data_IF_137767557900
#
_entry.id   IF_137767557900
#
_cell.length_a   1.000
_cell.length_b   1.000
_cell.length_c   1.000
_cell.angle_alpha   90.00
_cell.angle_beta   90.00
_cell.angle_gamma   90.00
#
_symmetry.space_group_name_H-M   'P 1'
#
loop_
_entity.id
_entity.type
_entity.pdbx_description
1 polymer ?
#
# COMPACT_ATOMS: atom_id res chain seq x y z
N UNK A 1 8.77 -25.78 -15.46
CA UNK A 1 7.79 -25.20 -14.30
C UNK A 1 8.59 -23.69 -13.64
N UNK A 2 7.75 -22.47 -14.51
CA UNK A 2 8.41 -21.20 -14.56
C UNK A 2 7.90 -20.78 -12.90
N UNK A 3 9.14 -20.92 -12.04
CA UNK A 3 8.93 -19.99 -11.00
C UNK A 3 8.11 -18.44 -11.57
N UNK A 4 7.29 -18.30 -10.93
CA UNK A 4 6.80 -16.83 -10.84
C UNK A 4 7.25 -16.47 -9.60
N UNK A 5 8.50 -15.61 -9.82
CA UNK A 5 8.97 -14.54 -8.36
C UNK A 5 7.36 -14.08 -7.87
N UNK A 6 7.57 -15.09 -6.79
CA UNK A 6 6.50 -13.96 -6.28
C UNK A 6 7.07 -12.54 -5.72
N UNK A 7 5.85 -11.53 -5.80
CA UNK A 7 6.44 -10.35 -6.27
C UNK A 7 5.97 -9.52 -4.62
N UNK A 8 6.86 -9.43 -3.78
CA UNK A 8 6.92 -9.48 -2.20
C UNK A 8 6.85 -7.77 -2.40
N UNK A 9 5.74 -7.22 -1.83
CA UNK A 9 5.87 -5.62 -1.58
C UNK A 9 6.54 -4.73 -0.07
N UNK A 10 6.32 -3.66 -0.29
CA UNK A 10 6.56 -2.77 1.01
C UNK A 10 5.64 -1.87 0.79
N UNK A 11 4.81 -1.14 2.30
CA UNK A 11 3.87 -0.35 1.90
C UNK A 11 3.96 0.88 3.45
N UNK A 12 3.80 1.77 2.72
CA UNK A 12 3.80 3.33 3.82
C UNK A 12 2.70 3.88 3.63
N UNK A 13 2.72 4.38 4.62
CA UNK A 13 1.71 5.39 4.84
C UNK A 13 2.05 6.97 5.01
N UNK A 14 2.12 7.94 3.68
CA UNK A 14 2.40 9.38 3.86
C UNK A 14 1.44 10.36 4.34
N UNK A 15 1.73 10.77 5.65
CA UNK A 15 1.11 12.24 6.25
C UNK A 15 1.60 13.13 5.74
N UNK A 16 0.57 14.25 5.32
CA UNK A 16 0.99 15.41 4.60
C UNK A 16 0.47 16.68 6.08
N UNK A 17 1.21 17.77 6.02
CA UNK A 17 0.82 18.68 6.80
C UNK A 17 -0.55 19.37 6.78
N UNK A 18 -1.29 18.88 5.87
CA UNK A 18 -2.78 19.14 5.75
C UNK A 18 -3.61 18.53 5.99
N UNK A 19 -3.11 17.08 6.59
CA UNK A 19 -3.66 16.16 7.52
C UNK A 19 -4.19 15.28 6.53
N UNK A 20 -3.84 15.03 4.98
CA UNK A 20 -4.39 14.33 3.46
C UNK A 20 -3.31 13.27 4.30
N UNK A 21 -3.52 11.90 4.14
CA UNK A 21 -3.37 10.06 3.65
C UNK A 21 -2.88 9.71 2.52
N UNK A 22 -2.02 9.64 2.51
CA UNK A 22 -1.56 8.58 0.93
C UNK A 22 -1.29 7.23 1.40
N UNK A 23 -1.20 6.19 0.96
CA UNK A 23 -0.82 4.94 0.65
C UNK A 23 0.35 4.90 -0.36
N UNK A 24 1.62 4.52 -0.31
CA UNK A 24 2.41 4.02 -1.41
C UNK A 24 2.74 2.96 -1.21
N UNK A 25 3.00 2.09 -2.34
CA UNK A 25 3.69 0.72 -2.94
C UNK A 25 4.76 0.59 -2.97
N UNK A 26 5.70 -0.31 -3.11
CA UNK A 26 6.43 -0.73 -3.80
C UNK A 26 7.40 -2.16 -3.68
N UNK A 27 7.68 -2.21 -4.76
CA UNK A 27 8.25 -4.04 -5.36
C UNK A 27 9.34 -3.86 -4.01
N UNK A 28 9.81 -4.88 -3.39
CA UNK A 28 10.95 -5.19 -2.60
C UNK A 28 12.28 -4.75 -3.54
N UNK A 29 13.35 -4.66 -2.86
CA UNK A 29 14.49 -3.69 -3.98
C UNK A 29 14.24 -2.73 -4.47
N UNK A 30 12.89 -2.47 -5.04
CA UNK A 30 12.75 -0.91 -5.83
C UNK A 30 13.33 0.13 -4.69
N UNK A 31 13.50 0.96 -5.40
CA UNK A 31 14.14 2.81 -4.42
C UNK A 31 12.79 3.84 -4.27
N UNK A 32 12.05 3.14 -5.48
CA UNK A 32 10.92 4.62 -5.91
C UNK A 32 10.29 3.96 -5.05
N UNK A 33 9.19 4.61 -4.22
CA UNK A 33 7.87 4.45 -3.74
C UNK A 33 6.48 5.08 -4.93
N UNK A 34 5.69 4.26 -4.87
CA UNK A 34 4.38 4.49 -5.90
C UNK A 34 3.20 5.00 -5.00
N UNK A 35 2.68 6.03 -5.40
CA UNK A 35 1.49 6.27 -5.10
C UNK A 35 0.43 5.51 -5.31
N UNK A 36 -0.56 4.79 -4.50
CA UNK A 36 -1.75 3.99 -4.61
C UNK A 36 -3.00 4.80 -4.78
N UNK A 37 -3.28 5.35 -6.12
CA UNK A 37 -4.25 6.20 -7.15
C UNK A 37 -5.24 5.85 -6.44
N UNK A 38 -5.40 4.15 -5.91
CA UNK A 38 -6.87 3.89 -5.97
C UNK A 38 -7.92 4.26 -5.06
N UNK A 39 -9.00 4.65 -5.07
CA UNK A 39 -10.29 5.26 -4.22
C UNK A 39 -10.03 5.31 -3.30
N UNK A 40 -9.48 6.36 -2.57
CA UNK A 40 -9.87 6.73 -0.41
C UNK A 40 -8.34 6.07 -0.20
N UNK A 41 -7.22 5.76 -1.24
CA UNK A 41 -5.87 5.68 -0.58
C UNK A 41 -4.98 7.28 -0.64
N UNK A 42 -5.35 8.08 -1.89
CA UNK A 42 -4.81 9.11 -2.75
C UNK A 42 -5.15 10.41 -1.85
N UNK A 43 -4.67 11.02 -0.88
CA UNK A 43 -4.58 12.03 -0.81
C UNK A 43 -6.17 11.91 0.75
N UNK A 44 -6.62 10.81 1.04
CA UNK A 44 -7.41 11.50 2.09
C UNK A 44 -7.54 12.00 3.38
N UNK A 45 -8.45 12.90 3.62
CA UNK A 45 -9.08 13.31 4.85
C UNK A 45 -9.00 12.63 6.06
N UNK A 46 -10.35 11.79 5.89
CA UNK A 46 -10.58 11.14 6.99
C UNK A 46 -10.15 9.76 7.10
N UNK A 47 -9.15 9.65 7.90
CA UNK A 47 -8.65 8.51 8.76
C UNK A 47 -9.33 7.56 8.77
N UNK A 48 -10.22 7.25 9.15
CA UNK A 48 -11.56 6.11 9.74
C UNK A 48 -11.49 5.10 8.20
N UNK A 49 -12.27 6.17 6.95
CA UNK A 49 -11.96 5.61 5.47
C UNK A 49 -10.81 5.23 5.25
N UNK A 50 -9.68 6.00 5.35
CA UNK A 50 -8.36 5.66 4.73
C UNK A 50 -7.82 4.40 5.03
N UNK A 51 -7.85 4.20 7.14
CA UNK A 51 -7.06 2.47 7.03
C UNK A 51 -8.26 1.67 6.74
N UNK A 52 -9.58 1.81 6.62
CA UNK A 52 -10.88 0.77 5.84
C UNK A 52 -10.00 0.40 4.45
N UNK A 53 -9.37 1.53 3.63
CA UNK A 53 -9.52 1.43 2.23
C UNK A 53 -7.76 0.30 2.32
N UNK A 54 -6.78 0.81 3.11
CA UNK A 54 -5.67 0.26 3.28
C UNK A 54 -6.11 -1.18 3.74
N UNK A 55 -6.51 -1.87 4.50
CA UNK A 55 -7.17 -3.04 5.24
C UNK A 55 -7.50 -3.72 3.62
N UNK A 56 -8.59 -3.30 3.24
CA UNK A 56 -8.85 -3.90 2.13
C UNK A 56 -7.88 -3.96 1.08
N UNK A 57 -7.35 -2.95 0.67
CA UNK A 57 -6.09 -3.22 -0.28
C UNK A 57 -4.77 -4.39 0.20
N UNK A 58 -4.79 -4.54 1.45
CA UNK A 58 -3.89 -5.34 2.03
C UNK A 58 -4.56 -6.70 1.95
N UNK A 59 -5.75 -6.98 1.88
CA UNK A 59 -6.60 -8.22 2.08
C UNK A 59 -6.88 -8.74 0.49
N UNK A 60 -6.35 -7.66 -0.02
CA UNK A 60 -6.81 -8.26 -1.77
C UNK A 60 -4.99 -8.75 -2.05
N UNK A 61 -4.22 -8.02 -1.88
CA UNK A 61 -3.16 -8.40 -1.75
C UNK A 61 -2.62 -10.04 -1.31
N UNK A 62 -2.87 -10.42 -0.07
CA UNK A 62 -3.08 -11.56 0.21
C UNK A 62 -3.40 -12.38 -0.44
N UNK A 63 -5.20 -12.20 -0.69
CA UNK A 63 -5.68 -13.43 -1.78
C UNK A 63 -5.14 -13.42 -2.66
N UNK A 64 -4.30 -12.67 -3.53
CA UNK A 64 -3.58 -12.74 -4.80
C UNK A 64 -2.19 -13.52 -4.74
N UNK A 65 -1.46 -14.30 -3.46
CA UNK A 65 -0.24 -14.35 -2.71
C UNK A 65 0.78 -13.33 -2.83
N UNK A 66 0.24 -11.85 -2.61
CA UNK A 66 1.43 -11.24 -2.27
C UNK A 66 1.97 -10.83 -1.38
N UNK A 67 3.05 -10.80 -0.82
CA UNK A 67 2.92 -10.83 0.61
C UNK A 67 3.69 -9.27 1.11
N UNK A 68 2.99 -8.77 1.88
CA UNK A 68 3.82 -7.52 2.74
C UNK A 68 4.72 -7.68 3.53
N UNK A 69 6.01 -7.50 3.27
CA UNK A 69 7.08 -7.93 4.32
C UNK A 69 7.38 -6.45 5.32
N UNK A 70 6.81 -5.62 4.92
CA UNK A 70 7.16 -4.15 5.70
C UNK A 70 6.21 -3.60 5.34
N UNK A 71 5.37 -2.97 6.62
CA UNK A 71 4.34 -1.29 6.73
C UNK A 71 4.23 -0.87 7.87
N UNK A 72 4.69 0.39 6.91
CA UNK A 72 5.10 1.90 8.30
C UNK A 72 3.72 2.36 7.55
N UNK A 73 3.23 3.07 9.10
CA UNK A 73 2.18 3.91 9.70
C UNK A 73 2.76 5.08 10.03
#
# INVERSE_FOLDING_TARGET
MSTQQQIDIEVRVDSHPSGRLTLKERNIGELMWSDVADQGLLGNLNHVSFYRQVARRLANHAQKGIQVVNYND
#
